data_IF_423841540298
#
_entry.id   IF_423841540298
#
_cell.length_a   1.000
_cell.length_b   1.000
_cell.length_c   1.000
_cell.angle_alpha   90.00
_cell.angle_beta   90.00
_cell.angle_gamma   90.00
#
_symmetry.space_group_name_H-M   'P 1'
#
loop_
_entity.id
_entity.type
_entity.pdbx_description
1 polymer ?
#
# COMPACT_ATOMS: atom_id res chain seq x y z
N UNK A 1 -13.26 -0.91 -16.64
CA UNK A 1 -13.25 -2.23 -15.40
C UNK A 1 -14.18 -2.24 -14.53
N UNK A 2 -15.24 -3.57 -14.39
CA UNK A 2 -15.94 -3.40 -13.09
C UNK A 2 -15.22 -4.04 -11.76
N UNK A 3 -15.94 -3.32 -10.55
CA UNK A 3 -15.43 -4.29 -9.51
C UNK A 3 -15.09 -5.39 -8.96
N UNK A 4 -16.22 -6.15 -10.20
CA UNK A 4 -15.95 -7.76 -9.74
C UNK A 4 -14.34 -7.73 -10.18
N UNK A 5 -14.17 -6.64 -10.92
CA UNK A 5 -13.17 -7.76 -12.71
C UNK A 5 -11.85 -7.63 -12.09
N UNK A 6 -11.98 -6.02 -10.69
CA UNK A 6 -10.73 -5.56 -10.34
C UNK A 6 -10.49 -6.30 -9.48
N UNK A 7 -11.62 -6.78 -8.47
CA UNK A 7 -11.09 -7.81 -7.42
C UNK A 7 -10.77 -8.93 -7.89
N UNK A 8 -10.92 -9.36 -8.79
CA UNK A 8 -10.57 -10.72 -9.80
C UNK A 8 -9.33 -10.46 -9.90
N UNK A 9 -8.86 -9.35 -10.69
CA UNK A 9 -7.54 -9.46 -10.90
C UNK A 9 -6.33 -8.73 -9.63
N UNK A 10 -6.70 -8.45 -8.88
CA UNK A 10 -5.77 -8.13 -8.00
C UNK A 10 -5.27 -9.52 -7.40
N UNK A 11 -6.53 -10.19 -6.80
CA UNK A 11 -6.57 -11.89 -6.50
C UNK A 11 -5.13 -12.41 -7.10
N UNK A 12 -5.47 -12.66 -8.41
CA UNK A 12 -4.92 -13.08 -9.59
C UNK A 12 -3.42 -12.87 -9.36
N UNK A 13 -3.50 -11.31 -9.49
CA UNK A 13 -1.49 -10.71 -9.37
C UNK A 13 -0.90 -10.93 -7.97
N UNK A 14 -1.98 -10.71 -7.08
CA UNK A 14 -0.83 -11.38 -5.71
C UNK A 14 -0.80 -12.75 -5.29
N UNK A 15 -1.69 -13.55 -6.12
CA UNK A 15 -1.11 -14.83 -5.82
C UNK A 15 -0.10 -15.17 -6.52
N UNK A 16 0.47 -14.51 -8.13
CA UNK A 16 1.56 -14.11 -8.81
C UNK A 16 2.73 -13.68 -8.38
N UNK A 17 2.83 -13.26 -6.57
CA UNK A 17 4.00 -12.67 -6.28
C UNK A 17 4.45 -13.76 -5.43
N UNK A 18 5.84 -13.86 -5.56
CA UNK A 18 6.65 -14.64 -4.71
C UNK A 18 6.77 -14.64 -3.26
N UNK A 19 5.79 -15.39 -2.54
CA UNK A 19 6.36 -15.64 -1.30
C UNK A 19 6.51 -15.11 -0.50
N UNK A 20 8.20 -15.05 -0.59
CA UNK A 20 9.11 -13.97 -0.27
C UNK A 20 8.93 -12.47 0.16
N UNK A 21 8.00 -12.32 -0.45
CA UNK A 21 7.74 -10.68 -0.74
C UNK A 21 6.19 -10.33 0.33
N UNK A 22 5.79 -11.61 0.55
CA UNK A 22 4.19 -11.29 1.05
C UNK A 22 4.27 -12.13 2.47
N UNK A 23 5.64 -12.63 2.94
CA UNK A 23 6.12 -13.03 4.12
C UNK A 23 5.24 -12.19 5.21
N UNK A 24 4.64 -12.21 6.20
CA UNK A 24 3.77 -11.69 7.53
C UNK A 24 3.27 -10.59 7.26
N UNK A 25 2.47 -10.45 5.71
CA UNK A 25 1.43 -9.63 5.12
C UNK A 25 0.21 -10.76 5.74
N UNK A 26 -0.72 -10.15 5.94
CA UNK A 26 -1.99 -10.82 6.54
C UNK A 26 -3.45 -10.83 5.22
N UNK A 27 -2.51 -9.77 3.96
CA UNK A 27 -3.44 -9.83 2.95
C UNK A 27 -3.93 -8.99 2.24
N UNK A 28 -4.37 -8.57 1.01
CA UNK A 28 -4.77 -7.50 -0.15
C UNK A 28 -6.19 -7.07 0.20
N UNK A 29 -6.69 -6.16 0.66
CA UNK A 29 -8.48 -6.38 0.48
C UNK A 29 -8.59 -4.99 -0.68
N UNK A 30 -9.54 -5.23 -1.28
CA UNK A 30 -10.20 -4.32 -1.78
C UNK A 30 -11.17 -3.81 -1.50
N UNK A 31 -11.57 -2.32 -1.78
CA UNK A 31 -12.64 -1.60 -1.31
C UNK A 31 -13.66 -0.70 -2.79
N UNK A 32 -14.95 -0.58 -2.57
CA UNK A 32 -15.32 0.19 -4.01
C UNK A 32 -15.52 1.28 -3.67
N UNK A 33 -15.32 2.05 -2.85
CA UNK A 33 -15.40 3.35 -2.22
C UNK A 33 -14.07 4.30 -2.75
N UNK A 34 -14.26 5.45 -2.94
CA UNK A 34 -13.04 6.07 -3.79
C UNK A 34 -12.36 6.76 -2.06
N UNK A 35 -10.71 7.32 -2.42
CA UNK A 35 -10.68 8.00 -1.41
C UNK A 35 -9.40 8.93 -1.63
N UNK A 36 -10.43 10.46 -1.43
CA UNK A 36 -9.83 11.20 -2.45
C UNK A 36 -8.47 11.93 -0.99
N UNK A 37 -7.46 12.72 -1.76
CA UNK A 37 -6.33 13.03 -0.54
C UNK A 37 -6.98 14.32 -0.21
N UNK A 38 -6.90 14.50 1.11
CA UNK A 38 -7.55 15.73 1.67
C UNK A 38 -6.45 16.96 1.22
N UNK A 39 -7.13 18.08 0.77
CA UNK A 39 -6.41 19.40 0.27
C UNK A 39 -5.98 19.08 -0.99
N UNK A 40 -5.76 18.23 -1.63
CA UNK A 40 -5.04 18.26 -3.14
C UNK A 40 -6.36 17.98 -4.10
N UNK A 41 -7.32 18.35 -3.94
CA UNK A 41 -8.49 18.74 -5.12
C UNK A 41 -8.72 17.59 -5.61
N UNK A 42 -8.81 17.36 -6.90
CA UNK A 42 -8.58 15.58 -7.94
C UNK A 42 -7.85 14.53 -7.34
N UNK A 43 -7.03 14.81 -6.49
CA UNK A 43 -5.90 13.28 -6.42
C UNK A 43 -6.40 12.28 -5.58
N UNK A 44 -6.27 11.26 -5.85
CA UNK A 44 -7.28 10.10 -4.97
C UNK A 44 -6.04 9.55 -4.76
N UNK A 45 -6.45 8.77 -3.00
CA UNK A 45 -4.98 7.49 -3.35
C UNK A 45 -5.75 6.22 -3.78
N UNK A 46 -5.09 5.48 -4.81
CA UNK A 46 -5.26 4.24 -5.40
C UNK A 46 -4.98 3.31 -4.26
N UNK A 47 -4.21 3.11 -3.38
CA UNK A 47 -4.06 2.07 -2.46
C UNK A 47 -3.26 2.36 -1.27
N UNK A 48 -3.10 1.83 0.01
CA UNK A 48 -2.29 1.99 1.03
C UNK A 48 -1.92 0.95 1.75
N UNK A 49 -0.60 0.93 2.35
CA UNK A 49 -0.34 0.11 3.21
C UNK A 49 -0.54 0.20 4.77
N UNK A 50 -0.47 -0.71 5.35
CA UNK A 50 -1.44 -0.08 6.83
C UNK A 50 -0.32 -1.24 7.52
N UNK A 51 0.43 -0.80 8.33
CA UNK A 51 1.26 -1.46 10.31
C UNK A 51 0.50 -1.44 11.36
N UNK A 52 0.03 -2.49 11.79
CA UNK A 52 -0.95 -2.20 12.87
C UNK A 52 0.17 -1.90 13.83
N UNK A 53 1.95 -2.08 13.89
CA UNK A 53 2.46 -1.28 15.04
C UNK A 53 2.29 0.01 15.22
N UNK A 54 2.14 1.36 13.95
CA UNK A 54 1.66 2.63 13.99
C UNK A 54 0.25 2.56 14.32
N UNK A 55 -0.41 1.56 13.73
CA UNK A 55 -1.80 1.90 13.80
C UNK A 55 -2.62 1.47 14.94
N UNK A 56 -1.92 1.13 15.97
CA UNK A 56 -2.40 0.09 16.71
C UNK A 56 -2.33 1.19 18.10
N UNK A 57 -0.94 2.05 18.26
CA UNK A 57 -0.92 2.82 18.83
C UNK A 57 -1.42 4.57 18.73
N UNK A 58 -1.88 4.70 17.65
CA UNK A 58 -2.77 5.45 17.36
C UNK A 58 -4.38 5.15 17.46
N UNK A 59 -4.08 3.91 18.12
CA UNK A 59 -6.07 3.63 17.83
C UNK A 59 -6.53 2.74 17.00
N UNK A 60 -5.49 2.21 16.37
CA UNK A 60 -6.07 1.09 14.72
C UNK A 60 -6.52 0.11 15.68
N UNK A 61 -6.77 -0.94 14.64
CA UNK A 61 -7.19 -2.07 15.13
C UNK A 61 -6.19 -3.13 15.38
N UNK A 62 -5.37 -3.45 16.28
CA UNK A 62 -4.04 -4.57 16.28
C UNK A 62 -4.68 -5.99 15.42
N UNK A 63 -6.01 -6.45 15.92
CA UNK A 63 -6.05 -7.42 15.05
C UNK A 63 -6.16 -7.90 13.34
N UNK A 64 -5.69 -6.70 13.07
CA UNK A 64 -5.51 -6.53 11.58
C UNK A 64 -4.62 -7.36 10.67
N UNK A 65 -3.29 -6.94 11.47
CA UNK A 65 -2.17 -7.19 11.20
C UNK A 65 -1.93 -6.01 9.96
N UNK A 66 -0.10 -6.73 9.30
CA UNK A 66 0.04 -5.83 8.25
C UNK A 66 -0.81 -6.06 6.84
N UNK A 67 -1.60 -5.67 6.48
CA UNK A 67 -2.18 -5.58 5.21
C UNK A 67 -2.37 -4.12 4.19
N UNK A 68 -2.94 -4.58 2.86
CA UNK A 68 -2.66 -3.53 1.54
C UNK A 68 -4.29 -3.49 0.90
N UNK A 69 -4.85 -2.36 0.97
CA UNK A 69 -6.21 -2.05 0.91
C UNK A 69 -5.87 -1.44 -0.50
N UNK A 70 -6.46 -1.51 -1.41
CA UNK A 70 -6.87 -0.84 -2.99
C UNK A 70 -8.06 -0.41 -2.78
N UNK A 71 -8.01 0.51 -3.60
CA UNK A 71 -9.87 1.78 -3.88
C UNK A 71 -10.31 1.75 -5.13
N UNK A 72 -10.93 0.69 -5.11
CA UNK A 72 -11.50 0.75 -6.66
C UNK A 72 -12.29 1.97 -7.10
N UNK A 73 -12.78 2.71 -6.43
CA UNK A 73 -13.50 4.25 -6.86
C UNK A 73 -12.40 4.71 -6.96
N UNK A 74 -11.09 5.04 -6.65
CA UNK A 74 -10.09 5.85 -6.49
C UNK A 74 -9.69 5.50 -8.37
N UNK A 75 -9.56 4.46 -8.46
CA UNK A 75 -9.28 4.12 -9.86
C UNK A 75 -10.12 4.59 -10.66
N UNK A 76 -11.34 4.06 -10.58
CA UNK A 76 -12.90 4.81 -11.41
C UNK A 76 -12.38 6.61 -12.09
N UNK A 77 -11.88 7.07 -10.40
CA UNK A 77 -11.99 8.70 -10.75
C UNK A 77 -10.61 9.36 -11.14
N UNK A 78 -9.62 8.55 -11.17
CA UNK A 78 -8.27 8.93 -11.92
C UNK A 78 -8.58 8.26 -13.37
N UNK A 79 -9.05 6.76 -13.68
CA UNK A 79 -9.34 6.68 -15.42
C UNK A 79 -10.16 7.31 -15.75
N UNK A 80 -10.91 8.51 -15.18
CA UNK A 80 -12.07 9.47 -16.16
C UNK A 80 -11.18 10.32 -16.83
N UNK A 81 -10.46 10.65 -16.25
CA UNK A 81 -9.11 12.07 -16.64
C UNK A 81 -8.42 11.20 -17.72
N UNK A 82 -8.33 9.88 -17.84
CA UNK A 82 -6.88 9.73 -19.04
C UNK A 82 -7.61 8.56 -19.85
N UNK A 83 -7.83 8.72 -21.12
CA UNK A 83 -8.25 7.78 -22.02
C UNK A 83 -7.38 6.70 -22.70
N UNK A 84 -6.25 6.66 -21.88
CA UNK A 84 -5.08 5.59 -22.08
C UNK A 84 -5.04 4.81 -20.71
N UNK A 85 -5.70 5.03 -20.02
CA UNK A 85 -5.74 4.39 -18.53
C UNK A 85 -5.56 2.97 -18.66
N UNK A 86 -4.77 2.53 -18.04
CA UNK A 86 -4.05 1.05 -18.57
C UNK A 86 -4.46 0.45 -16.75
N UNK A 87 -6.12 0.00 -16.93
CA UNK A 87 -6.24 -0.85 -15.40
C UNK A 87 -4.80 -1.94 -15.19
N UNK A 88 -4.79 -2.86 -15.82
CA UNK A 88 -3.85 -4.02 -15.15
C UNK A 88 -2.48 -3.18 -14.80
N UNK A 89 -2.09 -2.50 -15.71
CA UNK A 89 -0.70 -1.96 -15.15
C UNK A 89 -1.01 -1.09 -13.94
N UNK A 90 -1.95 0.04 -13.80
CA UNK A 90 -1.96 0.55 -13.12
C UNK A 90 -2.31 0.02 -11.58
N UNK A 91 -2.82 -1.17 -11.79
CA UNK A 91 -3.11 -1.98 -10.64
C UNK A 91 -2.01 -2.62 -10.26
N UNK A 92 -1.15 -3.28 -11.21
CA UNK A 92 0.01 -3.69 -10.39
C UNK A 92 1.21 -2.36 -10.22
N UNK A 93 1.56 -1.78 -10.43
CA UNK A 93 2.17 -1.06 -9.91
C UNK A 93 1.69 -0.29 -8.50
N UNK A 94 0.44 -0.16 -8.37
CA UNK A 94 0.42 0.20 -7.29
C UNK A 94 0.09 -0.98 -6.19
N UNK A 95 0.14 -2.47 -6.65
CA UNK A 95 0.24 -3.24 -5.46
C UNK A 95 1.36 -3.57 -5.38
N UNK A 96 2.47 -3.22 -6.18
CA UNK A 96 3.93 -3.69 -6.33
C UNK A 96 4.13 -2.45 -5.25
N UNK A 97 4.04 -0.84 -5.10
CA UNK A 97 4.26 -0.10 -4.57
C UNK A 97 4.06 -0.74 -3.10
N UNK A 98 2.99 -0.67 -2.89
CA UNK A 98 2.36 -0.57 -1.18
C UNK A 98 3.12 -2.33 -0.66
N UNK A 99 3.41 -3.41 -1.73
CA UNK A 99 4.31 -4.41 -1.06
C UNK A 99 5.62 -3.92 -0.90
N UNK A 100 5.94 -2.87 -1.68
CA UNK A 100 7.79 -2.21 -1.14
C UNK A 100 7.36 -1.60 0.01
N UNK A 101 6.20 -1.10 0.50
CA UNK A 101 6.22 -0.78 2.14
C UNK A 101 6.36 -1.90 3.20
N UNK A 102 5.73 -3.11 2.51
CA UNK A 102 5.55 -4.00 3.57
C UNK A 102 6.78 -4.48 3.68
N UNK A 103 7.61 -4.98 2.79
CA UNK A 103 8.82 -5.05 2.49
C UNK A 103 10.01 -4.13 3.35
N UNK A 104 9.91 -3.00 3.19
CA UNK A 104 10.70 -2.23 4.02
C UNK A 104 10.54 -1.88 5.43
N UNK A 105 9.08 -2.30 5.67
CA UNK A 105 8.74 -2.55 6.94
C UNK A 105 9.43 -3.06 7.60
N UNK A 106 8.96 -4.25 7.27
CA UNK A 106 9.89 -5.61 8.08
C UNK A 106 11.21 -5.67 8.17
N UNK A 107 12.36 -5.19 6.73
CA UNK A 107 13.19 -4.46 7.44
C UNK A 107 13.79 -3.73 8.07
N UNK A 108 13.09 -2.52 8.11
CA UNK A 108 13.44 -1.39 9.15
C UNK A 108 12.78 -2.35 10.51
N UNK A 109 11.80 -2.61 11.20
CA UNK A 109 11.44 -3.13 11.96
C UNK A 109 12.75 -4.36 12.63
N UNK A 110 13.43 -5.14 11.80
CA UNK A 110 14.52 -6.05 11.83
C UNK A 110 15.33 -4.81 12.40
N UNK A 111 16.16 -3.89 11.58
CA UNK A 111 17.04 -2.92 11.85
C UNK A 111 17.16 -2.38 13.01
N UNK A 112 15.98 -2.22 13.46
CA UNK A 112 15.75 -0.85 14.59
C UNK A 112 16.17 -1.83 15.83
N UNK A 113 15.92 -3.47 15.61
CA UNK A 113 16.39 -4.37 16.64
C UNK A 113 17.78 -4.23 16.83
N UNK A 114 18.07 -4.10 15.79
CA UNK A 114 19.72 -4.65 15.78
C UNK A 114 20.61 -3.48 15.38
N UNK A 115 20.32 -2.10 14.84
CA UNK A 115 21.30 -1.32 14.55
C UNK A 115 21.03 -0.16 15.17
N UNK A 116 19.79 -0.11 15.99
CA UNK A 116 19.30 1.14 17.17
C UNK A 116 19.03 2.41 16.48
N UNK A 117 19.59 3.73 17.14
CA UNK A 117 19.80 5.01 16.98
C UNK A 117 20.01 5.84 16.06
N UNK A 118 21.30 4.80 15.28
CA UNK A 118 22.39 5.85 14.43
C UNK A 118 21.94 5.37 13.34
N UNK A 119 21.18 4.27 12.81
CA UNK A 119 20.89 4.25 11.52
C UNK A 119 19.79 5.34 11.45
N UNK A 120 18.99 5.13 12.27
CA UNK A 120 17.45 5.40 12.52
C UNK A 120 17.91 7.22 12.25
N UNK A 121 19.05 7.41 13.11
CA UNK A 121 18.93 9.10 12.49
C UNK A 121 19.61 9.37 11.33
N UNK A 122 20.20 9.03 10.72
CA UNK A 122 20.72 9.09 9.11
C UNK A 122 19.87 8.87 8.30
N UNK A 123 18.55 8.01 8.56
CA UNK A 123 17.65 7.70 7.79
C UNK A 123 16.85 9.32 7.96
N UNK A 124 16.39 9.58 8.51
CA UNK A 124 15.49 10.56 9.39
C UNK A 124 16.34 12.19 8.20
N UNK A 125 17.92 11.86 8.60
CA UNK A 125 18.29 12.80 7.70
C UNK A 125 18.35 13.08 6.47
N UNK A 126 18.34 11.45 5.63
CA UNK A 126 17.77 11.72 4.50
C UNK A 126 16.73 11.99 3.94
N UNK A 127 15.60 11.54 4.85
CA UNK A 127 13.96 12.26 4.41
C UNK A 127 14.27 13.75 4.62
N UNK A 128 14.72 14.25 5.70
CA UNK A 128 14.68 15.94 6.06
C UNK A 128 15.06 16.47 4.39
N UNK A 129 15.88 15.82 3.44
CA UNK A 129 16.61 16.80 2.15
C UNK A 129 15.74 16.29 1.44
N UNK A 130 14.65 15.53 1.28
CA UNK A 130 14.07 15.78 0.45
C UNK A 130 12.66 17.06 0.92
#
# INVERSE_FOLDING_TARGET
MTYERFRQTVETMFSEIPEAFTEGLQGVHVLEVAKPEPDLGDVYRLGEYLDPGQDSFLGGNPGLGRHITLYYGSFVAVARGQPDFDWEEEIWETLTHELRHHVESLAGDASLIAEDKRRDATFRKQLGKK
#
